data_IF_218767993261
#
_entry.id   IF_218767993261
#
_cell.length_a   1.000
_cell.length_b   1.000
_cell.length_c   1.000
_cell.angle_alpha   90.00
_cell.angle_beta   90.00
_cell.angle_gamma   90.00
#
_symmetry.space_group_name_H-M   'P 1'
#
loop_
_entity.id
_entity.type
_entity.pdbx_description
1 polymer ?
#
# COMPACT_ATOMS: atom_id res chain seq x y z
N UNK A 1 -5.84 13.44 -1.18
CA UNK A 1 -5.90 14.92 -1.94
C UNK A 1 -5.30 16.19 -1.24
N UNK A 2 -4.30 16.72 -1.49
CA UNK A 2 -3.70 18.28 -0.75
C UNK A 2 -4.95 18.95 -0.50
N UNK A 3 -5.23 19.72 1.00
CA UNK A 3 -6.43 20.45 0.72
C UNK A 3 -5.77 21.80 0.41
N UNK A 4 -5.90 23.10 -0.04
CA UNK A 4 -4.99 24.41 -0.22
C UNK A 4 -4.63 23.94 -1.52
N UNK A 5 -3.91 25.18 -2.35
CA UNK A 5 -3.36 25.65 -3.17
C UNK A 5 -1.86 24.44 -3.10
N UNK A 6 -1.67 23.84 -3.75
CA UNK A 6 -0.70 23.07 -3.77
C UNK A 6 0.44 23.51 -4.76
N UNK A 7 1.85 23.32 -4.04
CA UNK A 7 3.22 23.54 -4.46
C UNK A 7 3.36 23.51 -6.02
N UNK A 8 4.60 23.51 -6.89
CA UNK A 8 4.57 22.94 -8.15
C UNK A 8 5.33 21.45 -7.91
N UNK A 9 5.84 21.41 -6.76
CA UNK A 9 6.03 20.16 -6.37
C UNK A 9 5.08 18.95 -6.16
N UNK A 10 4.40 19.50 -5.16
CA UNK A 10 2.90 18.86 -5.14
C UNK A 10 1.99 17.84 -6.28
N UNK A 11 1.82 19.30 -7.41
CA UNK A 11 1.47 18.70 -8.77
C UNK A 11 1.81 18.17 -9.19
N UNK A 12 3.39 18.40 -9.40
CA UNK A 12 3.99 17.44 -10.28
C UNK A 12 4.58 15.51 -9.62
N UNK A 13 4.27 15.63 -8.18
CA UNK A 13 4.25 14.31 -7.73
C UNK A 13 2.64 14.01 -8.04
N UNK A 14 1.81 14.44 -8.19
CA UNK A 14 0.56 14.36 -7.90
C UNK A 14 0.18 13.54 -9.75
N UNK A 15 0.69 14.26 -10.53
CA UNK A 15 0.60 13.99 -12.26
C UNK A 15 1.42 12.49 -12.06
N UNK A 16 2.72 12.43 -11.67
CA UNK A 16 3.25 11.25 -11.49
C UNK A 16 2.92 9.81 -10.75
N UNK A 17 1.88 10.11 -9.89
CA UNK A 17 1.20 9.23 -8.96
C UNK A 17 0.07 8.56 -10.14
N UNK A 18 -0.64 9.93 -11.06
CA UNK A 18 -1.72 9.08 -11.50
C UNK A 18 -1.13 8.51 -13.04
N UNK A 19 0.04 8.97 -13.45
CA UNK A 19 0.34 8.19 -14.62
C UNK A 19 1.35 7.13 -14.81
N UNK A 20 1.77 6.11 -12.93
CA UNK A 20 1.57 5.17 -12.55
C UNK A 20 0.82 4.38 -11.64
N UNK A 21 -0.53 5.02 -12.08
CA UNK A 21 -1.55 4.49 -11.29
C UNK A 21 -1.67 4.15 -9.77
N UNK A 22 -0.77 4.50 -9.13
CA UNK A 22 -1.12 4.62 -7.66
C UNK A 22 -2.08 4.90 -6.89
N UNK A 23 -2.98 4.14 -5.92
CA UNK A 23 -4.20 4.29 -5.75
C UNK A 23 -3.65 4.40 -4.17
N UNK A 24 -4.16 5.50 -3.59
CA UNK A 24 -4.50 5.20 -1.77
C UNK A 24 -5.63 4.76 -1.61
N UNK A 25 -5.20 3.50 -0.28
CA UNK A 25 -6.64 2.93 0.37
C UNK A 25 -5.97 3.15 1.56
N UNK A 26 -7.21 3.66 1.80
CA UNK A 26 -7.16 3.95 3.82
C UNK A 26 -8.24 2.84 4.55
N UNK A 27 -7.23 1.91 5.05
CA UNK A 27 -7.92 1.00 6.30
C UNK A 27 -7.64 1.62 7.66
N UNK A 28 -8.78 1.27 8.38
CA UNK A 28 -8.80 1.02 9.74
C UNK A 28 -8.12 0.05 10.58
N UNK A 29 -7.11 0.21 11.55
CA UNK A 29 -6.41 -1.16 12.14
C UNK A 29 -6.16 -1.04 13.29
N UNK A 30 -6.29 -2.39 14.74
CA UNK A 30 -5.94 -1.40 15.52
C UNK A 30 -4.80 -1.46 15.77
N UNK A 31 -4.66 -0.43 16.99
CA UNK A 31 -3.58 0.48 16.84
C UNK A 31 -1.98 -0.71 16.99
N UNK A 32 -2.04 -1.69 18.32
CA UNK A 32 -1.08 -2.62 18.55
C UNK A 32 -0.49 -3.64 17.17
N UNK A 33 -1.61 -3.44 16.06
CA UNK A 33 -1.53 -4.65 14.96
C UNK A 33 -0.43 -3.67 13.86
N UNK A 34 -0.67 -2.00 13.99
CA UNK A 34 -0.36 -1.72 13.13
C UNK A 34 1.26 -1.07 13.55
N UNK A 35 1.37 -0.76 14.85
CA UNK A 35 2.71 -0.59 15.58
C UNK A 35 3.55 -2.31 15.33
N UNK A 36 3.21 -3.19 15.62
CA UNK A 36 4.11 -4.69 15.32
C UNK A 36 4.08 -4.66 13.97
N UNK A 37 3.53 -4.43 13.11
CA UNK A 37 3.53 -4.54 11.49
C UNK A 37 4.62 -3.47 11.30
N UNK A 38 4.83 -2.27 11.61
CA UNK A 38 5.89 -1.08 11.74
C UNK A 38 6.77 -1.97 11.89
N UNK A 39 7.45 -2.52 13.19
CA UNK A 39 8.12 -2.55 13.85
C UNK A 39 9.15 -4.15 12.83
N UNK A 40 8.13 -5.13 12.82
CA UNK A 40 7.93 -6.18 12.09
C UNK A 40 8.82 -5.83 10.15
N UNK A 41 8.66 -4.32 9.82
CA UNK A 41 8.90 -3.93 8.66
C UNK A 41 9.95 -3.67 8.46
N UNK A 42 10.44 -2.50 10.22
CA UNK A 42 11.90 -2.37 10.12
C UNK A 42 13.24 -3.57 10.48
N UNK A 43 12.52 -4.32 11.09
CA UNK A 43 13.14 -5.49 11.35
C UNK A 43 13.66 -6.10 10.20
N UNK A 44 12.57 -6.53 9.01
CA UNK A 44 13.32 -7.12 7.92
C UNK A 44 14.14 -6.15 6.63
N UNK A 45 14.02 -4.81 7.00
CA UNK A 45 14.33 -3.60 6.14
C UNK A 45 13.65 -3.23 4.99
N UNK A 46 12.07 -3.50 5.14
CA UNK A 46 10.63 -3.30 4.10
C UNK A 46 10.14 -2.56 4.38
N UNK A 47 9.80 -1.42 3.29
CA UNK A 47 8.73 -0.44 3.15
C UNK A 47 7.34 -1.36 3.82
N UNK A 48 6.66 -0.42 4.90
CA UNK A 48 5.11 -1.15 5.29
C UNK A 48 4.50 -1.20 3.79
N UNK A 49 4.73 -0.19 2.95
CA UNK A 49 3.45 -0.21 2.18
C UNK A 49 4.39 -1.23 1.23
N UNK A 50 5.30 -1.67 0.85
CA UNK A 50 6.02 -2.68 -0.10
C UNK A 50 6.07 -4.16 0.41
N UNK A 51 5.50 -4.62 1.50
CA UNK A 51 5.06 -5.93 2.41
C UNK A 51 3.91 -5.99 2.00
N UNK A 52 2.75 -4.61 2.49
CA UNK A 52 1.43 -4.85 2.26
C UNK A 52 1.02 -5.27 0.70
N UNK A 53 1.89 -4.88 -0.46
CA UNK A 53 1.64 -4.92 -1.53
C UNK A 53 2.27 -6.64 -2.01
N UNK A 54 3.17 -7.14 -1.56
CA UNK A 54 3.52 -8.45 -1.46
C UNK A 54 2.36 -9.29 -0.70
N UNK A 55 1.64 -9.37 0.29
CA UNK A 55 0.57 -9.89 0.88
C UNK A 55 -0.47 -9.80 0.11
N UNK A 56 -0.90 -8.44 -0.39
CA UNK A 56 -1.88 -8.43 -1.46
C UNK A 56 -2.16 -9.55 -2.81
N UNK A 57 -1.08 -9.24 -2.97
CA UNK A 57 -0.80 -10.03 -4.25
C UNK A 57 -0.36 -11.64 -3.76
N UNK A 58 0.01 -12.16 -2.88
CA UNK A 58 -0.07 -13.61 -2.39
C UNK A 58 -1.44 -13.74 -2.03
N UNK A 59 -2.58 -13.20 -1.73
CA UNK A 59 -3.32 -13.40 -1.07
C UNK A 59 -4.47 -13.52 -2.83
N UNK A 60 -4.15 -12.51 -3.51
CA UNK A 60 -4.97 -12.22 -5.19
C UNK A 60 -4.54 -13.80 -5.69
N UNK A 61 -3.43 -14.51 -5.70
CA UNK A 61 -2.92 -15.62 -6.58
C UNK A 61 -3.32 -17.03 -5.54
N UNK A 62 -3.43 -16.98 -4.20
CA UNK A 62 -4.11 -17.75 -3.66
C UNK A 62 -5.80 -18.39 -3.83
N UNK A 63 -6.52 -17.03 -3.81
CA UNK A 63 -7.51 -17.13 -4.02
C UNK A 63 -8.09 -17.55 -5.39
N UNK A 64 -6.87 -17.08 -6.71
CA UNK A 64 -7.11 -17.37 -7.92
C UNK A 64 -6.97 -18.69 -8.56
N UNK A 65 -6.29 -19.55 -7.46
CA UNK A 65 -5.63 -20.65 -7.19
C UNK A 65 -6.94 -21.41 -7.47
N UNK A 66 -7.38 -21.22 -6.08
CA UNK A 66 -8.45 -21.99 -5.27
C UNK A 66 -9.84 -22.05 -5.95
N UNK A 67 -9.61 -20.83 -6.97
CA UNK A 67 -11.26 -20.85 -8.37
C UNK A 67 -10.92 -21.80 -9.14
N UNK A 68 -9.59 -22.15 -9.63
CA UNK A 68 -9.57 -22.89 -10.69
C UNK A 68 -9.49 -24.57 -10.12
N UNK A 69 -9.84 -24.84 -9.00
CA UNK A 69 -9.40 -25.98 -8.60
C UNK A 69 -11.23 -26.92 -7.60
N UNK A 70 -11.91 -25.71 -7.89
CA UNK A 70 -13.50 -26.33 -7.99
C UNK A 70 -14.07 -25.79 -8.71
#
# INVERSE_FOLDING_TARGET
MPKGAPNRQTKATDKYQKKVGYKVKGFKLKGDVADRFAAACEAAGVSQAAQIAKMMEEFIDDVSKNVREG
#
